data_IF_452554044205
#
_entry.id   IF_452554044205
#
_cell.length_a   1.000
_cell.length_b   1.000
_cell.length_c   1.000
_cell.angle_alpha   90.00
_cell.angle_beta   90.00
_cell.angle_gamma   90.00
#
_symmetry.space_group_name_H-M   'P 1'
#
loop_
_entity.id
_entity.type
_entity.pdbx_description
1 polymer ?
#
# COMPACT_ATOMS: atom_id res chain seq x y z
N UNK A 1 -33.51 49.56 3.61
CA UNK A 1 -32.34 49.14 2.75
C UNK A 1 -31.90 48.28 2.64
N UNK A 2 -32.27 47.45 1.08
CA UNK A 2 -31.45 46.33 0.10
C UNK A 2 -29.71 45.86 0.17
N UNK A 3 -29.68 45.27 1.23
CA UNK A 3 -28.26 44.64 1.15
C UNK A 3 -27.78 44.29 -0.36
N UNK A 4 -26.68 45.61 -0.97
CA UNK A 4 -26.57 45.71 -2.24
C UNK A 4 -25.86 44.13 -2.10
N UNK A 5 -26.34 42.74 -3.21
CA UNK A 5 -26.21 41.56 -2.88
C UNK A 5 -23.94 41.96 -3.89
N UNK A 6 -23.27 41.65 -3.10
CA UNK A 6 -21.94 41.57 -3.84
C UNK A 6 -22.02 40.59 -4.85
N UNK A 7 -21.64 41.00 -5.75
CA UNK A 7 -21.37 39.89 -6.89
C UNK A 7 -20.25 38.68 -5.71
N UNK A 8 -20.63 37.19 -6.40
CA UNK A 8 -19.87 36.49 -5.56
C UNK A 8 -18.80 36.17 -6.39
N UNK A 9 -17.95 36.74 -5.84
CA UNK A 9 -15.71 36.71 -6.37
C UNK A 9 -15.10 35.40 -6.89
N UNK A 10 -15.42 34.36 -5.68
CA UNK A 10 -14.68 33.47 -5.41
C UNK A 10 -15.93 32.27 -6.34
N UNK A 11 -14.80 31.70 -7.09
CA UNK A 11 -14.99 30.42 -7.71
C UNK A 11 -15.79 28.79 -6.92
N UNK A 12 -16.98 28.22 -6.95
CA UNK A 12 -16.95 26.88 -6.40
C UNK A 12 -16.84 26.09 -7.26
N UNK A 13 -16.72 24.75 -7.47
CA UNK A 13 -16.53 23.36 -7.90
C UNK A 13 -18.05 23.04 -8.03
N UNK A 14 -18.42 22.13 -9.15
CA UNK A 14 -19.70 21.27 -8.81
C UNK A 14 -19.65 20.75 -8.40
N UNK A 15 -20.60 20.51 -7.54
CA UNK A 15 -20.70 19.10 -6.08
C UNK A 15 -21.25 18.18 -7.07
N UNK A 16 -21.56 18.09 -8.54
CA UNK A 16 -21.59 16.61 -9.17
C UNK A 16 -20.56 15.98 -9.76
N UNK A 17 -19.48 16.78 -9.42
CA UNK A 17 -18.19 16.47 -9.50
C UNK A 17 -17.40 15.82 -8.71
N UNK A 18 -18.25 15.82 -7.10
CA UNK A 18 -17.51 15.34 -5.98
C UNK A 18 -17.59 13.50 -6.42
N UNK A 19 -18.59 13.09 -6.90
CA UNK A 19 -18.59 11.66 -6.90
C UNK A 19 -17.87 11.08 -7.80
N UNK A 20 -17.04 11.69 -9.07
CA UNK A 20 -16.41 12.05 -9.99
C UNK A 20 -14.26 11.39 -9.13
N UNK A 21 -14.03 12.74 -8.70
CA UNK A 21 -13.26 12.87 -7.72
C UNK A 21 -13.24 11.63 -6.66
N UNK A 22 -14.42 11.24 -6.16
CA UNK A 22 -14.48 10.28 -5.21
C UNK A 22 -14.38 9.22 -5.60
N UNK A 23 -14.98 8.37 -6.95
CA UNK A 23 -14.41 7.49 -7.54
C UNK A 23 -13.28 7.00 -7.89
N UNK A 24 -12.78 8.12 -8.86
CA UNK A 24 -11.38 7.92 -9.27
C UNK A 24 -10.08 7.88 -8.76
N UNK A 25 -10.34 9.19 -7.34
CA UNK A 25 -9.08 9.89 -6.57
C UNK A 25 -9.07 9.23 -5.03
N UNK A 26 -10.22 8.58 -4.51
CA UNK A 26 -10.79 8.42 -3.28
C UNK A 26 -11.95 9.74 -3.17
N UNK A 27 -13.09 9.59 -2.16
CA UNK A 27 -13.29 11.10 -1.19
C UNK A 27 -12.45 12.09 -0.62
N UNK A 28 -11.31 12.01 -0.52
CA UNK A 28 -10.58 12.39 0.37
C UNK A 28 -10.21 13.84 -0.61
N UNK A 29 -10.11 14.30 -2.44
CA UNK A 29 -9.84 15.11 -3.00
C UNK A 29 -11.11 15.70 -2.96
N UNK A 30 -12.41 15.35 -2.83
CA UNK A 30 -13.49 15.66 -3.05
C UNK A 30 -13.79 16.19 -1.87
N UNK A 31 -13.39 16.02 -0.62
CA UNK A 31 -13.65 16.30 0.56
C UNK A 31 -12.74 17.44 0.98
N UNK A 32 -11.64 17.81 0.77
CA UNK A 32 -10.83 18.73 0.25
C UNK A 32 -11.21 19.94 -0.24
N UNK A 33 -12.54 19.24 -1.58
CA UNK A 33 -12.77 20.30 -2.73
C UNK A 33 -13.97 20.79 -1.94
N UNK A 34 -14.85 20.04 -0.83
CA UNK A 34 -16.42 20.24 -0.67
C UNK A 34 -15.28 21.59 0.75
N UNK A 35 -14.47 21.30 1.27
CA UNK A 35 -14.34 22.14 2.31
C UNK A 35 -13.43 23.56 1.84
N UNK A 36 -13.12 23.13 1.03
CA UNK A 36 -12.67 25.15 -0.12
C UNK A 36 -13.83 25.58 -0.51
N UNK A 37 -14.90 24.73 -1.53
CA UNK A 37 -16.49 25.67 -1.51
C UNK A 37 -16.37 26.57 0.01
N UNK A 38 -16.27 25.82 0.83
CA UNK A 38 -16.87 26.48 2.07
C UNK A 38 -16.22 27.49 2.48
N UNK A 39 -15.06 27.61 2.39
CA UNK A 39 -13.91 28.82 2.47
C UNK A 39 -14.15 29.82 1.82
N UNK A 40 -14.59 29.42 0.24
CA UNK A 40 -14.88 30.43 -0.97
C UNK A 40 -15.68 31.28 -0.66
N UNK A 41 -17.12 30.31 -0.29
CA UNK A 41 -18.09 30.94 0.43
C UNK A 41 -18.24 32.01 1.90
N UNK A 42 -17.24 32.02 2.44
CA UNK A 42 -16.73 32.85 3.52
C UNK A 42 -17.23 32.31 4.79
N UNK A 43 -17.62 31.16 4.78
CA UNK A 43 -17.68 30.30 6.11
C UNK A 43 -16.72 29.31 6.64
N UNK A 44 -15.74 29.71 6.97
CA UNK A 44 -14.30 29.31 7.53
C UNK A 44 -14.01 28.60 8.36
N UNK A 45 -15.47 28.50 9.71
CA UNK A 45 -15.58 27.01 10.54
C UNK A 45 -16.03 26.38 9.65
N UNK A 46 -17.06 25.82 8.73
CA UNK A 46 -17.31 24.97 7.97
C UNK A 46 -16.17 24.21 7.04
N UNK A 47 -15.19 25.09 6.35
CA UNK A 47 -13.97 24.74 5.76
C UNK A 47 -13.00 23.99 6.69
N UNK A 48 -13.29 24.71 8.09
CA UNK A 48 -11.88 23.74 8.79
C UNK A 48 -12.72 22.32 9.35
N UNK A 49 -14.19 22.32 9.68
CA UNK A 49 -14.59 20.99 9.97
C UNK A 49 -14.38 19.68 9.13
N UNK A 50 -15.33 20.65 7.81
CA UNK A 50 -15.13 19.20 6.58
C UNK A 50 -13.90 18.90 6.19
N UNK A 51 -12.69 19.51 6.40
CA UNK A 51 -11.18 19.41 6.19
C UNK A 51 -10.56 18.27 7.20
N UNK A 52 -10.78 18.75 8.28
CA UNK A 52 -10.50 17.95 9.07
C UNK A 52 -11.18 16.24 9.25
N UNK A 53 -12.59 16.76 9.24
CA UNK A 53 -13.32 15.27 9.29
C UNK A 53 -13.02 14.92 7.70
N UNK A 54 -12.74 14.97 6.82
CA UNK A 54 -12.51 14.46 5.70
C UNK A 54 -10.69 13.78 5.80
N UNK A 55 -9.79 14.45 6.50
CA UNK A 55 -8.70 13.90 6.46
C UNK A 55 -8.63 12.95 7.96
N UNK A 56 -9.77 12.67 8.88
CA UNK A 56 -9.68 11.96 9.71
C UNK A 56 -10.40 10.65 9.50
N UNK A 57 -11.29 11.03 8.73
CA UNK A 57 -12.63 9.41 8.14
C UNK A 57 -11.22 8.84 7.13
N UNK A 58 -11.01 9.26 6.04
CA UNK A 58 -9.70 8.83 5.08
C UNK A 58 -8.42 8.06 6.12
N UNK A 59 -7.75 8.83 7.17
CA UNK A 59 -7.04 7.91 8.20
C UNK A 59 -7.60 7.05 8.37
N UNK A 60 -8.66 6.60 9.37
CA UNK A 60 -9.11 5.81 10.03
C UNK A 60 -9.59 4.64 9.16
N UNK A 61 -9.95 5.14 8.08
CA UNK A 61 -10.22 3.94 6.54
C UNK A 61 -9.25 3.24 6.41
N UNK A 62 -7.83 3.95 6.06
CA UNK A 62 -6.96 3.26 5.56
C UNK A 62 -6.67 2.44 6.66
N UNK A 63 -6.36 2.44 7.86
CA UNK A 63 -6.13 2.14 9.19
C UNK A 63 -6.79 0.56 9.78
N UNK A 64 -8.80 0.95 9.35
CA UNK A 64 -9.30 -0.40 9.68
C UNK A 64 -9.39 -1.26 8.47
N UNK A 65 -9.22 -0.69 7.58
CA UNK A 65 -10.12 -1.86 6.20
C UNK A 65 -9.07 -3.03 6.40
N UNK A 66 -7.11 -3.00 6.66
CA UNK A 66 -6.57 -4.46 6.99
C UNK A 66 -7.22 -5.60 7.50
N UNK A 67 -7.74 -4.93 8.83
CA UNK A 67 -8.18 -5.53 10.31
C UNK A 67 -9.11 -6.46 9.75
N UNK A 68 -10.10 -5.80 9.30
CA UNK A 68 -11.82 -6.38 8.92
C UNK A 68 -11.18 -7.72 8.18
N UNK A 69 -10.57 -8.54 8.01
CA UNK A 69 -10.71 -9.52 6.65
C UNK A 69 -12.04 -9.84 5.94
N UNK A 70 -11.88 -8.58 5.26
CA UNK A 70 -13.36 -9.02 4.36
C UNK A 70 -12.59 -8.20 3.00
N UNK A 71 -13.04 -8.55 1.22
CA UNK A 71 -12.92 -7.93 0.67
C UNK A 71 -12.96 -6.13 0.21
N UNK A 72 -11.52 -5.65 0.62
CA UNK A 72 -11.48 -4.35 0.54
C UNK A 72 -11.52 -3.52 0.14
N UNK A 73 -11.32 -4.40 -1.90
CA UNK A 73 -11.98 -3.26 -3.21
C UNK A 73 -13.09 -2.83 -3.40
N UNK A 74 -14.36 -3.73 -2.80
CA UNK A 74 -15.93 -3.65 -3.25
C UNK A 74 -16.24 -2.75 -2.12
N UNK A 75 -15.99 -2.98 -0.70
CA UNK A 75 -15.98 -2.01 -0.07
C UNK A 75 -15.71 -0.70 0.03
N UNK A 76 -14.20 -0.78 -0.31
CA UNK A 76 -13.71 0.60 -0.77
C UNK A 76 -14.15 1.19 -1.76
N UNK A 77 -14.49 1.21 -2.75
CA UNK A 77 -15.26 1.40 -3.52
C UNK A 77 -16.76 1.85 -3.55
N UNK A 78 -17.83 1.25 -2.94
CA UNK A 78 -18.71 1.76 -2.06
C UNK A 78 -18.56 2.68 -0.89
N UNK A 79 -18.09 2.24 -0.51
CA UNK A 79 -17.42 3.84 0.62
C UNK A 79 -17.35 5.09 -0.22
N UNK A 80 -16.55 4.89 -0.89
CA UNK A 80 -16.05 6.23 -1.58
C UNK A 80 -17.07 6.63 -2.73
N UNK A 81 -17.90 6.12 -3.51
CA UNK A 81 -19.40 6.40 -4.12
C UNK A 81 -20.24 7.04 -2.79
N UNK A 82 -20.55 6.79 -1.52
CA UNK A 82 -21.25 6.75 -0.36
C UNK A 82 -20.85 8.34 -0.14
N UNK A 83 -19.56 8.26 0.55
CA UNK A 83 -19.30 10.13 0.94
C UNK A 83 -19.06 10.89 -0.19
N UNK A 84 -18.81 10.33 -1.66
CA UNK A 84 -19.12 11.33 -2.40
C UNK A 84 -20.81 11.43 -3.17
N UNK A 85 -21.19 10.79 -2.51
CA UNK A 85 -22.93 11.56 -2.59
C UNK A 85 -23.08 12.32 -1.83
N UNK A 86 -22.71 11.75 -0.47
CA UNK A 86 -22.90 13.02 0.52
C UNK A 86 -22.75 13.87 0.57
N UNK A 87 -21.13 14.30 0.46
CA UNK A 87 -20.40 15.74 0.08
C UNK A 87 -21.43 16.09 -1.36
N UNK A 88 -21.41 15.82 -2.83
CA UNK A 88 -22.24 16.09 -3.41
C UNK A 88 -23.72 17.09 -3.05
N UNK A 89 -24.90 16.08 -2.35
CA UNK A 89 -25.74 16.75 -1.57
C UNK A 89 -25.51 18.03 -0.24
N UNK A 90 -24.70 17.80 0.07
CA UNK A 90 -24.11 18.80 1.72
C UNK A 90 -23.75 20.16 0.59
N UNK A 91 -23.51 20.26 -0.98
CA UNK A 91 -22.67 21.60 -1.32
C UNK A 91 -23.53 21.41 -2.22
N UNK A 92 -25.08 21.07 -2.56
CA UNK A 92 -25.68 21.49 -3.17
C UNK A 92 -26.67 22.45 -3.76
N UNK A 93 -26.84 22.87 -2.51
CA UNK A 93 -27.54 24.01 -2.31
C UNK A 93 -26.71 25.16 -2.22
N UNK A 94 -25.33 25.13 -1.38
CA UNK A 94 -24.38 25.94 -1.65
C UNK A 94 -24.23 26.54 -3.22
N UNK A 95 -23.93 25.39 -3.77
CA UNK A 95 -23.57 25.54 -5.41
C UNK A 95 -24.61 26.36 -5.90
N UNK A 96 -25.77 26.05 -6.10
CA UNK A 96 -27.10 26.24 -6.67
C UNK A 96 -27.26 28.20 -6.42
N UNK A 97 -27.52 28.30 -5.49
CA UNK A 97 -27.29 29.81 -4.78
C UNK A 97 -26.34 30.45 -5.01
N UNK A 98 -25.04 30.14 -5.10
CA UNK A 98 -24.22 30.87 -5.93
C UNK A 98 -23.64 31.53 -7.37
N UNK A 99 -24.07 30.14 -8.43
CA UNK A 99 -24.55 30.33 -9.42
C UNK A 99 -25.84 31.00 -9.59
N UNK A 100 -26.78 31.20 -9.07
CA UNK A 100 -28.52 31.97 -8.96
C UNK A 100 -27.80 33.67 -8.86
N UNK A 101 -26.71 33.68 -8.15
CA UNK A 101 -26.05 35.09 -7.51
C UNK A 101 -24.70 35.78 -8.82
N UNK A 102 -25.23 34.89 -9.62
CA UNK A 102 -24.13 35.29 -10.86
C UNK A 102 -22.81 34.80 -10.65
N UNK A 103 -22.26 34.19 -9.66
CA UNK A 103 -20.93 33.26 -9.55
C UNK A 103 -20.29 32.70 -10.74
N UNK A 104 -19.34 31.82 -10.50
CA UNK A 104 -18.99 31.37 -11.71
C UNK A 104 -18.30 29.80 -11.09
N UNK A 105 -18.32 29.07 -11.85
CA UNK A 105 -17.39 27.68 -11.74
C UNK A 105 -15.99 27.78 -11.25
N UNK A 106 -15.37 26.85 -10.34
CA UNK A 106 -14.32 26.48 -10.81
C UNK A 106 -13.66 25.98 -11.85
N UNK A 107 -12.25 25.88 -12.26
CA UNK A 107 -11.54 24.73 -12.49
C UNK A 107 -11.35 24.11 -12.09
N UNK A 108 -11.00 22.27 -12.43
CA UNK A 108 -10.68 21.33 -12.30
C UNK A 108 -9.54 20.60 -12.20
N UNK A 109 -8.48 22.04 -12.80
CA UNK A 109 -6.98 21.02 -12.90
C UNK A 109 -6.11 21.06 -11.22
N UNK A 110 -6.50 22.23 -10.36
CA UNK A 110 -6.12 21.91 -8.71
C UNK A 110 -6.48 20.70 -8.00
N UNK A 111 -7.98 20.45 -7.96
CA UNK A 111 -8.08 18.94 -8.01
C UNK A 111 -7.63 17.81 -8.27
N UNK A 112 -7.28 18.28 -9.77
CA UNK A 112 -6.81 16.69 -10.65
C UNK A 112 -5.55 16.68 -9.93
N UNK A 113 -4.72 17.50 -9.81
CA UNK A 113 -3.46 17.59 -9.62
C UNK A 113 -3.06 17.19 -7.99
N UNK A 114 -4.18 17.59 -7.28
CA UNK A 114 -4.52 16.95 -5.69
C UNK A 114 -4.44 15.58 -5.53
N UNK A 115 -5.31 14.94 -6.51
CA UNK A 115 -5.96 14.11 -6.63
C UNK A 115 -4.38 12.96 -6.98
N UNK A 116 -3.97 12.79 -8.32
CA UNK A 116 -2.73 12.49 -8.54
C UNK A 116 -1.75 12.30 -7.90
N UNK A 117 -1.14 13.28 -6.75
CA UNK A 117 -0.36 13.64 -5.73
C UNK A 117 -0.86 12.62 -4.83
N UNK A 118 -1.67 12.37 -4.44
CA UNK A 118 -2.46 11.38 -3.55
C UNK A 118 -2.53 10.28 -3.92
N UNK A 119 -2.76 10.08 -5.18
CA UNK A 119 -2.63 8.58 -6.15
C UNK A 119 -1.29 8.07 -6.46
N UNK A 120 -0.63 9.14 -6.30
CA UNK A 120 0.63 8.57 -6.23
C UNK A 120 1.70 8.14 -5.24
N UNK A 121 1.57 9.25 -4.28
CA UNK A 121 2.06 8.51 -2.84
C UNK A 121 1.23 7.54 -2.54
N UNK A 122 0.03 7.14 -2.32
CA UNK A 122 -0.44 5.84 -2.12
C UNK A 122 0.14 4.66 -2.70
N UNK A 123 0.09 4.70 -3.74
CA UNK A 123 0.51 3.49 -5.01
C UNK A 123 2.57 3.26 -4.56
N UNK A 124 2.59 4.62 -4.62
CA UNK A 124 4.28 4.50 -4.04
C UNK A 124 4.32 3.70 -2.90
N UNK A 125 3.42 3.47 -1.56
CA UNK A 125 3.23 3.12 -0.50
C UNK A 125 3.10 1.68 -0.89
N UNK A 126 2.17 1.25 -1.91
CA UNK A 126 1.93 0.12 -1.35
C UNK A 126 2.81 -0.41 -2.55
N UNK A 127 3.66 -0.14 -3.52
CA UNK A 127 4.81 -0.88 -4.17
C UNK A 127 5.85 -1.07 -3.36
N UNK A 128 6.37 -0.05 -2.36
CA UNK A 128 7.13 -0.28 -1.42
C UNK A 128 6.69 -1.47 0.06
N UNK A 129 5.60 -1.79 0.08
CA UNK A 129 5.24 -3.05 0.73
C UNK A 129 5.28 -3.90 0.12
N UNK A 130 4.99 -3.80 -1.22
CA UNK A 130 5.19 -5.32 -1.65
C UNK A 130 6.34 -6.36 -1.56
N UNK A 131 6.83 -5.38 -1.24
CA UNK A 131 8.89 -5.88 -1.55
C UNK A 131 9.24 -6.76 -0.10
N UNK A 132 8.19 -5.69 1.13
CA UNK A 132 8.70 -6.27 2.39
C UNK A 132 7.66 -7.33 2.70
N UNK A 133 8.09 -8.53 3.20
CA UNK A 133 7.56 -9.76 3.98
C UNK A 133 6.66 -9.67 4.76
N UNK A 134 5.64 -9.84 4.82
CA UNK A 134 4.74 -9.73 6.04
C UNK A 134 4.73 -10.45 7.48
N UNK A 135 4.89 -11.67 6.69
CA UNK A 135 5.15 -12.63 7.84
C UNK A 135 6.54 -12.86 8.10
N UNK A 136 7.02 -12.88 9.53
CA UNK A 136 8.38 -13.35 9.74
C UNK A 136 7.86 -14.35 10.64
N UNK A 137 9.42 -14.69 11.16
CA UNK A 137 9.92 -15.50 11.85
C UNK A 137 11.13 -15.60 12.87
N UNK A 138 11.39 -14.79 14.21
CA UNK A 138 12.44 -14.26 14.58
C UNK A 138 13.55 -15.75 15.17
N UNK A 139 14.75 -15.60 14.61
CA UNK A 139 15.65 -16.53 15.23
C UNK A 139 16.82 -15.46 16.01
N UNK A 140 16.76 -14.99 16.89
CA UNK A 140 17.42 -13.67 17.74
C UNK A 140 18.09 -12.25 16.64
N UNK A 141 18.61 -12.25 15.62
CA UNK A 141 18.79 -11.50 15.00
C UNK A 141 18.84 -11.52 13.50
N UNK A 142 18.35 -12.91 13.94
CA UNK A 142 17.88 -13.38 12.39
C UNK A 142 16.56 -13.77 12.02
N UNK A 143 16.37 -13.38 10.73
CA UNK A 143 15.09 -13.43 10.41
C UNK A 143 14.67 -14.34 9.32
N UNK A 144 13.36 -15.38 9.47
CA UNK A 144 12.59 -16.26 8.56
C UNK A 144 11.20 -15.48 7.48
N UNK A 145 11.56 -14.35 6.66
CA UNK A 145 10.32 -14.03 6.06
C UNK A 145 9.92 -15.23 4.95
N UNK A 146 8.45 -15.21 5.22
CA UNK A 146 7.49 -16.48 4.39
C UNK A 146 6.29 -15.85 3.67
N UNK A 147 5.89 -16.15 2.15
CA UNK A 147 4.64 -15.44 1.60
C UNK A 147 3.96 -16.26 2.40
N UNK A 148 2.47 -15.90 1.55
CA UNK A 148 1.03 -16.39 1.62
C UNK A 148 1.09 -17.87 1.42
N UNK A 149 2.22 -18.33 0.41
CA UNK A 149 1.89 -19.57 0.07
C UNK A 149 2.83 -20.60 0.58
N UNK A 150 3.42 -19.90 1.67
CA UNK A 150 4.38 -20.99 2.50
C UNK A 150 3.14 -21.18 3.70
N UNK A 151 2.91 -21.78 4.60
CA UNK A 151 2.37 -21.83 5.60
C UNK A 151 3.22 -21.90 7.00
N UNK A 152 3.05 -21.54 8.00
CA UNK A 152 3.84 -21.07 9.10
C UNK A 152 4.62 -22.06 9.54
N UNK A 153 3.93 -23.49 9.66
CA UNK A 153 4.42 -24.33 9.91
C UNK A 153 5.87 -24.95 8.84
N UNK A 154 5.60 -25.21 7.67
CA UNK A 154 6.60 -24.89 6.73
C UNK A 154 7.72 -23.88 6.85
N UNK A 155 7.51 -22.65 7.34
CA UNK A 155 8.85 -21.66 7.64
C UNK A 155 9.31 -22.32 8.70
N UNK A 156 8.37 -22.33 9.59
CA UNK A 156 8.84 -23.25 10.69
C UNK A 156 10.11 -23.83 10.94
N UNK A 157 9.80 -25.43 10.13
CA UNK A 157 10.54 -26.17 10.08
C UNK A 157 11.73 -26.13 9.32
N UNK A 158 11.79 -24.69 8.18
CA UNK A 158 12.87 -24.36 7.58
C UNK A 158 14.25 -23.51 8.49
N UNK A 159 12.81 -23.00 9.78
CA UNK A 159 13.67 -21.49 10.31
C UNK A 159 14.89 -22.63 11.15
N UNK A 160 13.86 -23.35 11.81
CA UNK A 160 14.45 -24.68 13.30
C UNK A 160 15.35 -25.46 12.48
N UNK A 161 15.74 -25.65 11.40
CA UNK A 161 16.66 -26.50 10.78
C UNK A 161 17.82 -25.30 9.95
N UNK A 162 17.88 -24.37 9.70
CA UNK A 162 18.95 -23.16 9.75
C UNK A 162 19.48 -23.00 10.93
N UNK A 163 18.39 -22.60 11.96
CA UNK A 163 18.68 -22.38 13.41
C UNK A 163 19.52 -23.86 14.28
N UNK A 164 19.27 -25.16 13.62
CA UNK A 164 19.84 -26.14 14.27
C UNK A 164 21.42 -26.59 13.43
N UNK A 165 21.48 -26.49 12.28
CA UNK A 165 22.62 -26.75 11.47
C UNK A 165 23.60 -25.54 11.54
N UNK A 166 23.13 -24.56 12.37
CA UNK A 166 24.04 -23.43 12.87
C UNK A 166 24.26 -22.39 11.61
N UNK A 167 23.53 -22.12 10.48
CA UNK A 167 23.50 -20.88 9.76
C UNK A 167 22.86 -20.19 10.09
N UNK A 168 21.77 -20.25 11.22
CA UNK A 168 21.45 -19.07 12.64
C UNK A 168 22.27 -19.28 13.55
N UNK A 169 22.99 -18.08 13.87
CA UNK A 169 23.72 -18.18 15.36
C UNK A 169 23.31 -16.38 15.45
N UNK A 170 23.41 -16.85 16.74
CA UNK A 170 23.50 -15.16 18.02
C UNK A 170 24.20 -14.39 17.28
N UNK A 171 25.28 -14.85 16.85
CA UNK A 171 26.11 -13.31 16.15
C UNK A 171 26.17 -13.21 14.60
N UNK A 172 25.17 -14.14 14.18
CA UNK A 172 25.13 -13.41 12.50
C UNK A 172 23.18 -12.95 12.58
N UNK A 173 23.49 -11.95 11.51
CA UNK A 173 22.48 -10.97 10.85
C UNK A 173 21.98 -11.87 9.72
N UNK A 174 21.33 -12.45 9.19
CA UNK A 174 20.65 -13.42 8.10
C UNK A 174 19.34 -13.02 8.05
N UNK A 175 19.19 -12.30 7.40
CA UNK A 175 17.27 -12.65 6.12
C UNK A 175 17.12 -13.84 5.25
N UNK A 176 16.37 -14.62 5.66
CA UNK A 176 16.41 -14.87 4.48
C UNK A 176 14.57 -14.97 4.43
N UNK A 177 14.43 -15.57 3.07
CA UNK A 177 12.97 -15.65 2.51
C UNK A 177 12.50 -17.14 2.01
N UNK A 178 11.48 -17.25 2.37
CA UNK A 178 10.76 -18.65 1.49
C UNK A 178 9.56 -18.35 0.90
N UNK A 179 9.39 -18.50 -0.36
CA UNK A 179 8.40 -18.81 -1.02
C UNK A 179 8.12 -19.73 -2.14
N UNK A 180 7.26 -20.59 -2.87
CA UNK A 180 6.66 -21.56 -3.18
C UNK A 180 5.65 -20.71 -4.73
N UNK A 181 6.34 -21.54 -5.71
CA UNK A 181 5.52 -21.95 -7.00
C UNK A 181 5.49 -23.36 -7.17
N UNK A 182 4.14 -23.74 -7.09
CA UNK A 182 3.45 -24.97 -7.41
C UNK A 182 5.12 -26.10 -6.74
N UNK A 183 5.35 -27.08 -7.28
CA UNK A 183 6.43 -27.75 -6.75
C UNK A 183 7.89 -27.45 -6.58
N UNK A 184 8.12 -26.18 -7.04
CA UNK A 184 9.00 -25.63 -6.26
C UNK A 184 9.40 -25.07 -4.82
N UNK A 185 10.11 -24.96 -3.91
CA UNK A 185 10.21 -24.20 -3.22
C UNK A 185 11.33 -23.11 -3.43
N UNK A 186 11.40 -21.91 -3.04
CA UNK A 186 12.09 -20.49 -3.38
C UNK A 186 12.73 -20.14 -2.01
N UNK A 187 14.12 -20.56 -1.96
CA UNK A 187 14.56 -19.48 -1.12
C UNK A 187 15.64 -18.49 -1.37
N UNK A 188 15.17 -17.45 -0.39
CA UNK A 188 16.19 -15.99 -1.22
C UNK A 188 16.91 -15.78 0.26
N UNK A 189 18.16 -15.52 -0.05
CA UNK A 189 19.04 -15.21 0.69
C UNK A 189 20.05 -13.85 0.86
N UNK A 190 19.80 -13.05 1.44
CA UNK A 190 20.18 -11.94 1.02
C UNK A 190 21.99 -12.08 1.10
N UNK A 191 22.41 -11.26 0.17
CA UNK A 191 24.08 -11.32 0.12
C UNK A 191 24.55 -10.00 0.12
N UNK A 192 25.84 -9.67 1.00
CA UNK A 192 26.46 -8.59 0.51
C UNK A 192 27.66 -8.35 -0.64
N UNK A 193 27.86 -8.31 -2.04
CA UNK A 193 28.66 -8.72 -2.75
C UNK A 193 27.98 -8.89 -4.22
N UNK A 194 28.94 -8.67 -5.39
CA UNK A 194 28.90 -9.55 -6.56
C UNK A 194 29.29 -10.72 -7.16
N UNK A 195 28.51 -12.17 -6.41
CA UNK A 195 28.67 -13.35 -6.07
C UNK A 195 27.96 -14.37 -7.42
N UNK A 196 27.61 -13.49 -8.36
CA UNK A 196 26.56 -14.16 -9.96
C UNK A 196 27.62 -15.43 -10.28
N UNK A 197 28.89 -14.61 -10.32
CA UNK A 197 29.78 -16.28 -10.85
C UNK A 197 31.08 -16.62 -10.14
N UNK A 198 30.92 -16.44 -8.55
CA UNK A 198 31.79 -16.90 -7.66
C UNK A 198 31.53 -17.94 -7.62
N UNK A 199 32.11 -19.65 -8.38
CA UNK A 199 31.86 -20.80 -7.90
C UNK A 199 32.49 -21.35 -6.95
N UNK A 200 33.15 -20.44 -6.20
CA UNK A 200 33.80 -20.77 -4.41
C UNK A 200 32.39 -20.45 -3.35
N UNK A 201 31.21 -20.00 -4.12
CA UNK A 201 29.88 -19.47 -3.69
C UNK A 201 29.17 -20.10 -4.52
N UNK A 202 28.50 -20.71 -5.44
CA UNK A 202 27.29 -21.46 -5.75
C UNK A 202 27.67 -22.85 -5.76
N UNK A 203 28.71 -23.38 -5.65
CA UNK A 203 28.75 -24.62 -5.24
C UNK A 203 28.25 -25.00 -4.27
N UNK A 204 28.95 -24.60 -2.96
CA UNK A 204 27.87 -25.08 -1.85
C UNK A 204 26.67 -24.66 -1.37
N UNK A 205 26.10 -23.41 -2.14
CA UNK A 205 24.55 -22.92 -2.23
C UNK A 205 23.96 -24.26 -2.96
N UNK A 206 24.70 -25.15 -4.00
CA UNK A 206 23.78 -26.24 -4.93
C UNK A 206 23.61 -27.49 -3.97
N UNK A 207 24.87 -27.86 -2.72
CA UNK A 207 24.52 -28.90 -1.65
C UNK A 207 23.84 -28.26 -0.58
N UNK A 208 23.65 -26.80 0.01
CA UNK A 208 23.03 -26.67 0.45
C UNK A 208 21.45 -26.82 0.29
N UNK A 209 21.37 -26.40 -0.83
CA UNK A 209 19.57 -26.62 -1.94
C UNK A 209 19.14 -28.13 -1.38
N UNK A 210 19.89 -28.86 -2.39
CA UNK A 210 20.17 -30.25 -1.86
C UNK A 210 19.69 -31.18 -0.72
N UNK A 211 20.24 -30.38 0.46
CA UNK A 211 20.08 -30.68 1.80
C UNK A 211 18.50 -30.46 2.28
N UNK A 212 18.46 -29.07 2.25
CA UNK A 212 17.02 -28.44 2.66
C UNK A 212 15.64 -28.92 1.90
N UNK A 213 16.13 -29.40 0.60
CA UNK A 213 15.49 -30.54 -0.32
C UNK A 213 14.94 -31.81 0.31
N UNK A 214 15.91 -32.40 0.94
CA UNK A 214 15.73 -33.35 1.74
C UNK A 214 15.15 -33.84 3.06
N UNK A 215 16.04 -32.49 3.91
CA UNK A 215 15.40 -32.96 5.33
C UNK A 215 14.47 -31.93 5.55
N UNK A 216 13.95 -30.74 4.87
CA UNK A 216 13.15 -29.81 5.47
C UNK A 216 12.06 -30.18 4.13
N UNK A 217 11.58 -30.63 3.09
CA UNK A 217 10.81 -30.62 2.37
C UNK A 217 10.59 -31.36 1.29
N UNK A 218 10.68 -32.68 1.58
CA UNK A 218 10.67 -34.29 1.46
C UNK A 218 10.96 -34.03 -0.25
N UNK A 219 12.25 -34.31 0.01
CA UNK A 219 12.69 -34.04 -1.79
C UNK A 219 11.88 -33.06 -2.75
N UNK A 220 10.91 -32.17 -2.26
CA UNK A 220 10.54 -31.20 -3.45
C UNK A 220 11.86 -30.00 -4.16
N UNK A 221 11.61 -29.70 -4.72
CA UNK A 221 12.73 -28.84 -5.61
C UNK A 221 13.11 -27.69 -5.12
N UNK A 222 14.36 -27.48 -4.36
CA UNK A 222 14.25 -26.16 -3.71
C UNK A 222 15.07 -25.31 -4.45
N UNK A 223 15.28 -23.51 -5.24
CA UNK A 223 16.08 -23.10 -5.71
C UNK A 223 16.66 -22.14 -4.82
N UNK A 224 17.49 -21.34 -4.70
CA UNK A 224 18.07 -20.73 -4.12
C UNK A 224 18.07 -19.27 -4.91
N UNK A 225 17.80 -18.11 -4.18
CA UNK A 225 17.86 -16.72 -4.97
C UNK A 225 18.88 -16.06 -4.16
N UNK A 226 19.96 -15.59 -5.00
CA UNK A 226 20.77 -14.46 -4.11
C UNK A 226 20.07 -13.40 -4.41
N UNK A 227 19.94 -12.79 -3.47
CA UNK A 227 19.13 -11.65 -3.41
C UNK A 227 19.70 -10.32 -2.75
N UNK A 228 19.81 -9.07 -2.88
CA UNK A 228 19.91 -7.41 -2.06
C UNK A 228 19.07 -7.73 -0.78
N UNK A 229 19.20 -6.77 -0.23
CA UNK A 229 18.62 -6.31 0.83
C UNK A 229 17.31 -5.88 0.62
N UNK A 230 16.36 -5.83 -0.11
CA UNK A 230 15.30 -5.80 -0.40
C UNK A 230 14.45 -7.36 -1.01
N UNK A 231 15.77 -8.32 -0.90
CA UNK A 231 14.91 -9.45 -2.06
C UNK A 231 14.83 -9.40 -3.30
N UNK A 232 15.39 -8.28 -3.57
CA UNK A 232 16.12 -8.22 -5.30
C UNK A 232 16.29 -9.32 -5.84
N UNK A 233 16.16 -10.20 -6.60
CA UNK A 233 17.13 -11.42 -7.02
C UNK A 233 17.82 -10.86 -8.19
N UNK A 234 19.28 -11.16 -7.79
CA UNK A 234 20.35 -11.19 -8.45
C UNK A 234 21.25 -12.29 -8.96
N UNK A 235 20.53 -13.01 -9.04
CA UNK A 235 20.79 -14.24 -9.13
C UNK A 235 20.24 -15.27 -8.94
N UNK A 236 20.19 -16.70 -9.43
CA UNK A 236 19.06 -17.75 -8.79
C UNK A 236 19.86 -19.33 -9.37
N UNK A 237 20.18 -20.09 -8.51
CA UNK A 237 20.98 -21.43 -8.13
C UNK A 237 19.96 -22.11 -8.25
N UNK A 238 19.63 -22.71 -9.58
CA UNK A 238 19.12 -24.59 -9.70
C UNK A 238 19.71 -25.23 -9.68
N UNK A 239 19.06 -26.51 -8.98
CA UNK A 239 19.39 -27.90 -8.51
C UNK A 239 18.32 -28.57 -9.51
N UNK A 240 19.27 -29.27 -10.44
CA UNK A 240 18.73 -30.11 -11.80
C UNK A 240 18.11 -31.35 -10.69
#
# INVERSE_FOLDING_TARGET
MTKVNKLPTAKLWNPKSFIIFSVFFSFLPAGIMCALNYGRSGSQKKKWIFLLASILVFIALIALLPILSINTSIIFFSINIALGIILMFTQLKLYNEHIQNGGQSASYLFPIIIGLLIFSLSAASILYSIYVPKNALDYGENHLFYTNKITESQAKKLGDYLNSEGYFTPSSKVDVKIDKQDTLYILSLVVEGDYKSDTSYVEPMKAISKEISKNVFENNKVRIDLCNDRFKVLNSINVD
#
